data_IF_321470662526
#
_entry.id   IF_321470662526
#
_cell.length_a   1.000
_cell.length_b   1.000
_cell.length_c   1.000
_cell.angle_alpha   90.00
_cell.angle_beta   90.00
_cell.angle_gamma   90.00
#
_symmetry.space_group_name_H-M   'P 1'
#
loop_
_entity.id
_entity.type
_entity.pdbx_description
1 polymer ?
#
# COMPACT_ATOMS: atom_id res chain seq x y z
N UNK A 1 -23.55 5.00 11.46
CA UNK A 1 -24.55 3.88 10.53
C UNK A 1 -22.69 3.87 9.91
N UNK A 2 -21.85 2.75 9.91
CA UNK A 2 -20.91 2.60 9.72
C UNK A 2 -20.95 2.41 7.68
N UNK A 3 -20.16 3.48 7.26
CA UNK A 3 -19.85 3.71 6.14
C UNK A 3 -19.10 2.62 5.51
N UNK A 4 -19.75 1.41 4.11
CA UNK A 4 -19.53 0.51 3.41
C UNK A 4 -19.15 1.24 2.14
N UNK A 5 -17.95 0.85 1.73
CA UNK A 5 -17.29 1.17 0.35
C UNK A 5 -17.38 0.21 -0.46
N UNK A 6 -17.30 0.44 -1.90
CA UNK A 6 -17.10 -0.83 -2.53
C UNK A 6 -15.79 -0.53 -3.19
N UNK A 7 -15.07 -1.42 -3.44
CA UNK A 7 -13.75 -2.13 -3.69
C UNK A 7 -13.58 -2.90 -4.87
N UNK A 8 -13.39 -2.78 -5.72
CA UNK A 8 -12.35 -3.68 -7.17
C UNK A 8 -11.06 -4.34 -6.72
N UNK A 9 -10.94 -5.57 -6.75
CA UNK A 9 -9.90 -6.36 -6.58
C UNK A 9 -9.61 -6.94 -7.83
N UNK A 10 -8.43 -6.52 -7.99
CA UNK A 10 -8.19 -7.52 -9.54
C UNK A 10 -7.03 -8.04 -9.58
N UNK A 11 -7.20 -9.12 -9.95
CA UNK A 11 -6.27 -11.00 -9.81
C UNK A 11 -5.77 -11.00 -11.32
N UNK A 12 -5.56 -10.52 -12.24
CA UNK A 12 -6.01 -10.47 -14.06
C UNK A 12 -4.17 -9.82 -14.10
N UNK A 13 -3.14 -9.43 -13.08
CA UNK A 13 -1.86 -9.30 -13.14
C UNK A 13 -1.57 -10.01 -12.20
N UNK A 14 -2.36 -10.94 -11.21
CA UNK A 14 -1.65 -11.82 -10.24
C UNK A 14 -0.71 -12.98 -10.81
N UNK A 15 -0.91 -13.35 -12.08
CA UNK A 15 0.22 -14.32 -12.41
C UNK A 15 0.02 -15.49 -12.33
N UNK A 16 -1.51 -16.15 -11.75
CA UNK A 16 -2.27 -16.92 -11.03
C UNK A 16 -1.75 -18.48 -12.24
N UNK A 17 -1.32 -18.32 -13.16
CA UNK A 17 -1.86 -19.12 -14.24
C UNK A 17 -2.38 -20.38 -13.93
N UNK A 18 -3.58 -19.44 -13.99
CA UNK A 18 -4.92 -20.54 -14.29
C UNK A 18 -5.51 -20.14 -15.81
N UNK A 19 -6.28 -20.85 -16.05
CA UNK A 19 -7.32 -20.69 -17.50
C UNK A 19 -8.49 -20.00 -17.07
N UNK A 20 -9.24 -19.95 -17.58
CA UNK A 20 -10.56 -18.70 -17.30
C UNK A 20 -11.73 -19.54 -16.34
N UNK A 21 -11.50 -20.58 -16.27
CA UNK A 21 -12.72 -21.29 -15.37
C UNK A 21 -12.30 -21.76 -14.38
N UNK A 22 -10.94 -21.97 -13.99
CA UNK A 22 -10.19 -22.24 -12.90
C UNK A 22 -10.10 -20.83 -12.04
N UNK A 23 -9.93 -19.86 -13.13
CA UNK A 23 -9.57 -17.79 -12.49
C UNK A 23 -11.22 -18.00 -12.11
N UNK A 24 -12.74 -18.12 -12.28
CA UNK A 24 -13.95 -17.95 -11.77
C UNK A 24 -14.22 -18.37 -10.70
N UNK A 25 -13.62 -20.17 -10.58
CA UNK A 25 -14.20 -20.99 -9.19
C UNK A 25 -12.66 -20.49 -7.81
N UNK A 26 -11.81 -19.93 -8.70
CA UNK A 26 -11.25 -19.70 -7.56
C UNK A 26 -11.47 -18.34 -7.10
N UNK A 27 -11.84 -17.30 -8.04
CA UNK A 27 -12.47 -15.97 -7.33
C UNK A 27 -13.79 -16.39 -6.46
N UNK A 28 -14.50 -17.33 -6.71
CA UNK A 28 -16.15 -17.74 -6.13
C UNK A 28 -15.62 -18.03 -4.56
N UNK A 29 -14.65 -18.90 -4.50
CA UNK A 29 -13.67 -19.37 -3.51
C UNK A 29 -13.25 -18.23 -2.34
N UNK A 30 -12.56 -17.33 -3.23
CA UNK A 30 -12.36 -15.96 -2.27
C UNK A 30 -13.35 -15.26 -1.95
N UNK A 31 -14.26 -14.93 -3.05
CA UNK A 31 -15.66 -14.00 -2.12
C UNK A 31 -16.48 -14.52 -1.05
N UNK A 32 -16.63 -16.63 -1.48
CA UNK A 32 -16.53 -16.94 -0.04
C UNK A 32 -16.00 -16.76 0.92
N UNK A 33 -15.01 -17.11 0.88
CA UNK A 33 -14.08 -16.92 2.25
C UNK A 33 -14.19 -15.62 2.56
N UNK A 34 -14.16 -14.75 2.28
CA UNK A 34 -14.17 -12.90 2.86
C UNK A 34 -15.47 -12.68 3.20
N UNK A 35 -16.54 -13.37 2.85
CA UNK A 35 -17.82 -13.23 3.46
C UNK A 35 -17.97 -14.22 5.00
N UNK A 36 -17.88 -15.20 4.73
CA UNK A 36 -17.21 -16.23 5.92
C UNK A 36 -16.71 -15.83 7.22
N UNK A 37 -15.58 -15.01 7.04
CA UNK A 37 -14.70 -15.26 7.68
C UNK A 37 -14.73 -13.47 7.87
N UNK A 38 -16.01 -12.90 8.02
CA UNK A 38 -16.95 -11.39 8.40
C UNK A 38 -15.59 -10.49 7.73
N UNK A 39 -14.95 -10.44 6.54
CA UNK A 39 -14.18 -9.43 6.70
C UNK A 39 -14.42 -8.48 5.72
N UNK A 40 -15.78 -8.61 4.68
CA UNK A 40 -16.74 -7.92 3.89
C UNK A 40 -18.16 -7.59 3.91
N UNK A 41 -18.89 -6.86 4.02
CA UNK A 41 -20.26 -6.94 3.45
C UNK A 41 -20.67 -7.98 2.67
N UNK A 42 -20.43 -7.91 1.23
CA UNK A 42 -20.24 -8.37 0.16
C UNK A 42 -19.01 -8.60 -0.61
N UNK A 43 -18.90 -9.59 -1.35
CA UNK A 43 -18.06 -10.02 -2.62
C UNK A 43 -18.60 -10.56 -3.61
N UNK A 44 -18.40 -10.32 -4.52
CA UNK A 44 -18.85 -11.08 -6.05
C UNK A 44 -17.85 -10.79 -6.70
N UNK A 45 -17.96 -11.59 -8.02
CA UNK A 45 -17.29 -11.30 -9.32
C UNK A 45 -17.74 -9.85 -9.73
N UNK A 46 -16.99 -9.06 -10.47
CA UNK A 46 -16.91 -7.96 -11.07
C UNK A 46 -18.17 -7.40 -12.32
N UNK A 47 -19.48 -7.06 -12.25
CA UNK A 47 -19.77 -6.78 -13.79
C UNK A 47 -19.93 -5.37 -13.87
N UNK A 48 -19.83 -5.22 -15.37
CA UNK A 48 -19.24 -4.28 -16.46
C UNK A 48 -20.86 -2.48 -15.46
N UNK A 49 -21.08 -3.00 -14.55
CA UNK A 49 -22.52 -2.21 -14.35
C UNK A 49 -21.24 -1.73 -12.94
N UNK A 50 -20.27 -2.43 -12.31
CA UNK A 50 -19.77 -2.30 -11.00
C UNK A 50 -18.18 -1.33 -11.26
N UNK A 51 -17.76 -1.20 -12.30
CA UNK A 51 -16.81 -0.36 -12.77
C UNK A 51 -17.05 0.90 -12.48
N UNK A 52 -16.14 2.11 -11.79
CA UNK A 52 -16.21 3.09 -11.49
C UNK A 52 -16.09 3.82 -13.05
N UNK A 53 -16.42 4.69 -13.20
CA UNK A 53 -16.14 5.84 -14.12
C UNK A 53 -14.58 6.12 -14.67
N UNK A 54 -13.83 6.33 -13.48
CA UNK A 54 -12.58 6.64 -13.45
C UNK A 54 -11.62 5.95 -12.82
N UNK A 55 -12.01 4.57 -12.92
CA UNK A 55 -11.02 3.12 -12.49
C UNK A 55 -10.73 2.34 -14.07
N UNK A 56 -11.76 2.85 -15.10
CA UNK A 56 -11.65 2.32 -16.83
C UNK A 56 -10.24 1.87 -17.47
N UNK A 57 -9.32 2.50 -16.75
CA UNK A 57 -8.04 2.45 -17.83
C UNK A 57 -6.73 1.24 -17.37
N UNK A 58 -7.78 0.33 -18.53
CA UNK A 58 -6.80 -1.35 -18.41
C UNK A 58 -7.06 -2.58 -18.36
N UNK A 59 -7.58 -2.92 -16.69
CA UNK A 59 -8.29 -3.52 -16.42
C UNK A 59 -9.38 -3.85 -16.89
N UNK A 60 -10.10 -3.15 -16.43
CA UNK A 60 -11.94 -3.13 -16.33
C UNK A 60 -12.20 -3.17 -17.49
N UNK A 61 -11.48 -2.95 -18.54
CA UNK A 61 -11.82 -3.25 -20.10
C UNK A 61 -12.37 -5.20 -20.40
N UNK A 62 -11.96 -6.09 -19.35
CA UNK A 62 -12.16 -7.16 -19.57
C UNK A 62 -12.30 -8.23 -18.15
N UNK A 63 -13.53 -7.71 -17.32
CA UNK A 63 -13.99 -7.92 -16.72
C UNK A 63 -13.50 -9.19 -15.68
N UNK A 64 -12.73 -10.18 -16.58
CA UNK A 64 -12.51 -11.67 -15.79
C UNK A 64 -11.28 -10.74 -14.97
N UNK A 65 -10.96 -12.18 -13.97
CA UNK A 65 -10.28 -11.79 -13.00
C UNK A 65 -10.78 -10.59 -11.60
N UNK A 66 -11.94 -10.12 -11.52
CA UNK A 66 -12.08 -8.79 -11.09
C UNK A 66 -13.29 -9.37 -10.02
N UNK A 67 -12.88 -9.07 -8.72
CA UNK A 67 -14.37 -9.04 -7.41
C UNK A 67 -14.36 -7.46 -7.17
N UNK A 68 -15.50 -7.54 -6.89
CA UNK A 68 -16.64 -6.75 -6.29
C UNK A 68 -15.93 -7.15 -4.78
N UNK A 69 -16.22 -5.66 -4.10
CA UNK A 69 -16.11 -6.24 -2.26
C UNK A 69 -16.87 -4.96 -1.92
N UNK A 70 -17.87 -5.12 -0.95
CA UNK A 70 -18.30 -4.12 -0.01
C UNK A 70 -17.60 -4.16 1.19
N UNK A 71 -16.54 -3.04 1.66
CA UNK A 71 -15.93 -3.21 2.87
C UNK A 71 -15.92 -1.82 3.64
N UNK A 72 -15.96 -2.30 5.07
CA UNK A 72 -16.16 -1.04 6.09
C UNK A 72 -14.19 -0.59 6.93
N UNK A 73 -14.56 0.44 6.50
CA UNK A 73 -13.41 0.85 7.42
C UNK A 73 -12.64 0.06 8.33
N UNK A 74 -13.44 -0.42 9.30
CA UNK A 74 -13.05 -1.11 10.55
C UNK A 74 -12.37 -2.27 9.96
N UNK A 75 -12.41 -2.90 8.72
CA UNK A 75 -12.47 -4.34 8.40
C UNK A 75 -11.12 -4.11 7.49
N UNK A 76 -10.85 -3.03 6.73
CA UNK A 76 -10.05 -2.35 5.75
C UNK A 76 -8.89 -3.14 5.79
N UNK A 77 -8.21 -3.42 7.10
CA UNK A 77 -6.98 -4.03 7.67
C UNK A 77 -6.85 -5.59 7.27
N UNK A 78 -8.34 -5.93 7.99
CA UNK A 78 -8.02 -7.94 8.10
C UNK A 78 -8.27 -8.03 6.49
N UNK A 79 -9.00 -7.69 5.85
CA UNK A 79 -8.89 -7.38 4.21
C UNK A 79 -8.01 -7.73 3.29
N UNK A 80 -6.79 -6.61 3.97
CA UNK A 80 -5.50 -6.55 3.02
C UNK A 80 -4.59 -7.91 3.74
N UNK A 81 -5.29 -8.24 5.13
CA UNK A 81 -4.23 -9.25 5.57
C UNK A 81 -4.63 -10.62 5.19
N UNK A 82 -5.70 -10.79 4.82
CA UNK A 82 -6.17 -11.57 3.99
C UNK A 82 -6.24 -11.80 2.60
N UNK A 83 -5.97 -10.83 1.98
CA UNK A 83 -5.63 -10.57 0.38
C UNK A 83 -3.96 -11.05 0.06
N UNK A 84 -2.95 -10.72 1.36
CA UNK A 84 -1.92 -10.67 2.06
C UNK A 84 -1.61 -12.47 1.64
N UNK A 85 -2.30 -13.36 2.86
CA UNK A 85 -2.10 -14.63 3.25
C UNK A 85 -2.66 -15.49 1.75
N UNK A 86 -3.58 -15.04 0.82
CA UNK A 86 -4.33 -15.57 0.02
C UNK A 86 -3.26 -16.18 -1.57
N UNK A 87 -2.16 -15.55 -1.97
CA UNK A 87 -1.29 -15.78 -2.38
C UNK A 87 -0.20 -15.05 -2.35
N UNK A 88 0.75 -15.41 -1.96
CA UNK A 88 2.21 -14.97 -1.48
C UNK A 88 3.46 -14.79 -3.07
N UNK A 89 3.67 -13.64 -3.30
CA UNK A 89 4.32 -13.16 -3.83
C UNK A 89 3.98 -12.48 -5.29
N UNK A 90 2.61 -12.44 -5.61
CA UNK A 90 2.06 -11.80 -6.65
C UNK A 90 1.37 -10.42 -6.25
N UNK A 91 1.01 -9.64 -7.30
CA UNK A 91 0.73 -8.01 -7.33
C UNK A 91 -0.75 -8.06 -7.90
N UNK A 92 -1.24 -7.76 -6.47
CA UNK A 92 -3.10 -7.41 -6.53
C UNK A 92 -3.43 -6.01 -7.05
N UNK A 93 -3.96 -5.55 -7.81
CA UNK A 93 -4.35 -4.00 -8.07
C UNK A 93 -5.60 -4.47 -7.10
N UNK A 94 -5.82 -3.00 -5.95
CA UNK A 94 -7.04 -2.57 -5.46
C UNK A 94 -7.99 -1.45 -6.19
N UNK A 95 -9.16 -0.95 -7.07
CA UNK A 95 -9.34 -0.14 -7.29
C UNK A 95 -10.52 0.12 -6.60
N UNK A 96 -10.87 1.86 -6.12
CA UNK A 96 -11.96 1.77 -5.39
C UNK A 96 -12.32 3.11 -5.14
N UNK A 97 -13.55 3.21 -4.69
CA UNK A 97 -13.99 4.55 -4.23
C UNK A 97 -14.12 4.73 -2.84
N UNK A 98 -13.52 4.88 -1.68
CA UNK A 98 -13.98 5.50 -0.35
C UNK A 98 -14.12 6.90 -0.19
N UNK A 99 -15.45 7.11 0.89
CA UNK A 99 -15.98 8.56 0.87
C UNK A 99 -15.54 9.58 -0.21
N UNK A 100 -15.70 9.25 -1.43
CA UNK A 100 -15.44 10.21 -3.07
C UNK A 100 -13.91 10.02 -3.36
N UNK A 101 -13.34 9.11 -2.63
CA UNK A 101 -11.67 9.26 -3.40
C UNK A 101 -11.52 7.93 -3.86
N UNK A 102 -10.90 8.04 -5.26
CA UNK A 102 -10.26 6.79 -6.28
C UNK A 102 -9.40 6.10 -5.54
N UNK A 103 -9.21 5.39 -5.73
CA UNK A 103 -7.77 4.19 -5.04
C UNK A 103 -7.37 3.75 -5.98
N UNK A 104 -6.53 3.38 -6.22
CA UNK A 104 -5.35 2.00 -7.36
C UNK A 104 -4.16 1.96 -6.43
N UNK A 105 -4.15 0.59 -5.68
CA UNK A 105 -3.34 -0.28 -4.88
C UNK A 105 -3.06 -1.50 -5.56
N UNK A 106 -1.67 -1.40 -6.21
CA UNK A 106 -0.80 -2.63 -5.90
C UNK A 106 -0.45 -2.90 -4.72
N UNK A 107 -0.32 -4.12 -4.82
CA UNK A 107 -0.15 -4.87 -3.03
C UNK A 107 0.41 -6.37 -3.29
N UNK A 108 2.00 -6.34 -3.07
CA UNK A 108 2.64 -7.44 -2.98
C UNK A 108 3.20 -7.89 -2.11
N UNK A 109 2.83 -9.65 -1.42
CA UNK A 109 3.33 -9.88 -0.01
C UNK A 109 4.40 -10.87 -0.38
N UNK A 110 5.03 -11.17 0.81
CA UNK A 110 6.27 -12.40 0.89
C UNK A 110 6.45 -13.53 2.05
N UNK A 111 6.50 -14.46 1.34
CA UNK A 111 6.54 -15.45 2.24
C UNK A 111 6.92 -15.64 3.92
N UNK A 112 7.47 -14.32 4.69
CA UNK A 112 8.14 -14.11 5.93
C UNK A 112 7.49 -13.67 6.64
N UNK A 113 6.02 -13.83 6.38
CA UNK A 113 5.13 -12.96 7.64
C UNK A 113 4.35 -13.88 8.42
N UNK A 114 4.20 -15.39 8.15
CA UNK A 114 3.64 -16.41 9.21
C UNK A 114 5.15 -16.77 10.24
N UNK A 115 6.16 -16.66 9.50
CA UNK A 115 6.98 -16.68 10.75
C UNK A 115 6.79 -15.70 12.19
N UNK A 116 6.47 -14.75 11.54
CA UNK A 116 6.62 -13.20 12.50
C UNK A 116 5.31 -13.62 13.71
N UNK A 117 4.06 -14.52 13.61
CA UNK A 117 3.21 -14.53 14.31
C UNK A 117 3.42 -15.95 15.33
N UNK A 118 4.10 -17.20 14.46
CA UNK A 118 4.13 -17.98 15.20
C UNK A 118 5.43 -17.85 16.25
N UNK A 119 6.51 -16.90 16.61
CA UNK A 119 7.49 -16.80 17.86
C UNK A 119 7.11 -15.94 18.88
N UNK A 120 5.75 -15.28 18.65
CA UNK A 120 5.72 -14.23 19.84
C UNK A 120 4.68 -15.06 20.60
N UNK A 121 3.50 -15.95 19.94
CA UNK A 121 3.04 -16.99 20.90
C UNK A 121 3.76 -18.06 21.47
N UNK A 122 4.96 -18.05 21.08
CA UNK A 122 5.61 -19.66 21.47
C UNK A 122 6.55 -19.11 23.29
N UNK A 123 6.39 -17.92 23.39
CA UNK A 123 6.60 -17.41 24.87
C UNK A 123 5.37 -17.56 25.93
N UNK A 124 3.94 -17.26 25.59
CA UNK A 124 2.99 -17.62 26.27
C UNK A 124 2.45 -19.11 26.74
N UNK A 125 2.86 -20.08 26.31
CA UNK A 125 2.40 -21.56 26.04
C UNK A 125 3.35 -22.56 26.98
N UNK A 126 4.64 -22.38 27.11
CA UNK A 126 5.75 -23.57 27.83
C UNK A 126 5.75 -22.66 29.25
N UNK A 127 5.01 -22.93 30.06
CA UNK A 127 4.64 -22.64 31.76
C UNK A 127 4.70 -23.79 32.19
N UNK A 128 5.53 -24.72 31.83
CA UNK A 128 6.10 -26.24 32.66
C UNK A 128 7.38 -26.18 33.34
N UNK A 129 7.23 -26.13 34.83
CA UNK A 129 7.70 -26.09 35.62
C UNK A 129 9.27 -26.74 35.86
N UNK A 130 9.99 -25.88 36.76
CA UNK A 130 11.59 -26.58 37.20
C UNK A 130 12.31 -26.52 35.90
N UNK A 131 13.30 -25.80 36.16
CA UNK A 131 14.77 -26.49 35.37
C UNK A 131 15.79 -25.01 36.25
N UNK A 132 17.34 -26.04 36.73
CA UNK A 132 17.92 -26.14 38.05
C UNK A 132 19.03 -24.97 38.15
N UNK A 133 18.95 -24.33 38.84
CA UNK A 133 20.01 -23.36 38.90
C UNK A 133 21.83 -24.56 39.27
N UNK A 134 22.34 -25.07 38.12
CA UNK A 134 23.70 -25.27 37.89
C UNK A 134 24.09 -25.53 36.48
N UNK A 135 24.66 -24.21 35.93
CA UNK A 135 25.30 -24.30 34.99
C UNK A 135 25.67 -22.67 34.20
N UNK A 136 26.62 -22.24 35.44
CA UNK A 136 27.34 -21.45 34.43
C UNK A 136 28.60 -21.41 34.37
N UNK A 137 28.70 -22.03 33.19
CA UNK A 137 30.35 -21.84 32.58
C UNK A 137 30.31 -21.68 31.15
N UNK A 138 30.84 -20.93 30.62
CA UNK A 138 31.50 -20.96 29.04
C UNK A 138 30.54 -21.67 27.86
N UNK A 139 29.77 -20.42 27.54
CA UNK A 139 29.80 -20.58 25.92
C UNK A 139 29.26 -18.59 25.99
N UNK A 140 30.72 -18.59 25.21
CA UNK A 140 30.89 -16.90 24.29
C UNK A 140 29.67 -17.05 23.06
N UNK A 141 28.56 -17.18 23.59
CA UNK A 141 27.69 -16.91 22.58
C UNK A 141 27.84 -15.44 21.44
N UNK A 142 28.23 -14.96 20.60
CA UNK A 142 28.51 -13.57 20.16
C UNK A 142 26.88 -12.82 20.00
N UNK A 143 26.68 -12.12 20.90
CA UNK A 143 25.77 -11.42 21.19
C UNK A 143 25.33 -10.67 19.32
N UNK A 144 24.12 -11.16 19.35
CA UNK A 144 23.63 -11.18 18.01
C UNK A 144 23.51 -9.45 17.69
N UNK A 145 24.68 -8.98 16.95
CA UNK A 145 24.24 -7.50 16.45
C UNK A 145 22.29 -7.60 15.98
N UNK A 146 21.64 -6.51 16.57
CA UNK A 146 20.52 -6.73 16.14
C UNK A 146 20.09 -6.56 14.53
N UNK A 147 19.49 -7.63 14.37
CA UNK A 147 19.11 -7.67 12.73
C UNK A 147 17.83 -7.00 12.94
N UNK A 148 17.54 -5.47 13.13
CA UNK A 148 16.23 -4.55 13.52
C UNK A 148 15.94 -4.36 11.68
N UNK A 149 15.20 -4.85 11.50
CA UNK A 149 14.60 -4.39 9.88
C UNK A 149 13.81 -3.31 10.23
N UNK A 150 13.35 -2.35 9.26
CA UNK A 150 12.72 -1.24 9.90
C UNK A 150 11.44 -0.65 8.73
N UNK A 151 9.87 -0.89 9.61
CA UNK A 151 9.13 -0.60 8.73
C UNK A 151 8.87 0.98 8.60
N UNK A 152 9.43 1.89 7.60
CA UNK A 152 9.37 3.21 7.47
C UNK A 152 8.30 3.59 6.30
N UNK A 153 7.58 5.08 6.60
CA UNK A 153 6.57 5.42 5.79
C UNK A 153 6.98 7.02 5.20
N UNK A 154 6.91 7.21 4.12
CA UNK A 154 7.05 8.61 3.46
C UNK A 154 5.90 8.82 3.43
N UNK A 155 4.92 10.47 3.93
CA UNK A 155 3.68 10.73 3.51
C UNK A 155 3.72 12.00 3.09
N UNK A 156 3.47 12.78 1.78
CA UNK A 156 3.34 13.48 0.70
C UNK A 156 2.09 14.21 0.98
N UNK A 157 1.93 15.35 1.42
CA UNK A 157 0.92 15.85 0.90
C UNK A 157 0.57 17.34 0.41
N UNK A 158 0.15 17.57 -0.48
CA UNK A 158 0.07 18.77 -1.27
C UNK A 158 -1.33 18.80 -2.00
N UNK A 159 -1.35 20.47 -0.80
CA UNK A 159 -2.56 20.73 -0.64
C UNK A 159 -3.11 22.42 -1.17
N UNK A 160 -1.69 22.96 -1.22
CA UNK A 160 -1.44 24.38 -2.35
C UNK A 160 -1.08 24.50 -3.20
N UNK A 161 -1.37 25.18 -4.02
CA UNK A 161 -0.72 25.37 -5.38
C UNK A 161 -0.86 26.48 -5.78
N UNK A 162 0.41 27.44 -6.28
CA UNK A 162 0.28 28.59 -7.34
C UNK A 162 -0.98 28.00 -8.67
N UNK A 163 -0.42 29.42 -9.20
CA UNK A 163 -1.58 29.24 -10.84
C UNK A 163 -1.26 28.44 -11.69
N UNK A 164 -3.06 27.59 -12.01
CA UNK A 164 -3.28 26.81 -12.60
C UNK A 164 -3.53 25.21 -12.23
N UNK A 165 -3.42 25.29 -11.26
CA UNK A 165 -3.78 23.68 -10.19
C UNK A 165 -4.97 24.28 -8.84
N UNK A 166 -6.12 24.00 -8.78
CA UNK A 166 -6.97 24.17 -7.82
C UNK A 166 -6.50 24.29 -6.22
N UNK A 167 -6.32 24.38 -5.31
CA UNK A 167 -6.47 24.12 -4.15
C UNK A 167 -7.04 22.89 -3.54
N UNK A 168 -6.10 21.77 -2.64
CA UNK A 168 -6.89 20.91 -2.19
C UNK A 168 -6.13 20.77 -0.90
N UNK A 169 -7.39 21.04 -0.02
CA UNK A 169 -7.03 21.50 1.05
C UNK A 169 -7.11 20.01 2.46
N UNK A 170 -7.97 18.73 1.37
CA UNK A 170 -7.81 17.73 1.97
C UNK A 170 -6.54 16.62 1.87
N UNK A 171 -5.49 16.60 1.02
CA UNK A 171 -4.24 16.29 0.87
C UNK A 171 -3.61 16.21 2.29
N UNK A 172 -3.59 17.35 2.98
CA UNK A 172 -2.58 17.58 4.63
C UNK A 172 -3.58 16.84 5.30
N UNK A 173 -4.79 16.48 5.39
CA UNK A 173 -5.70 16.08 6.21
C UNK A 173 -5.31 14.52 5.99
N UNK A 174 -5.41 13.87 4.88
CA UNK A 174 -5.19 12.72 4.24
C UNK A 174 -4.03 12.34 4.74
N UNK A 175 -2.82 12.76 4.84
CA UNK A 175 -1.38 12.70 5.48
C UNK A 175 -1.61 12.60 7.00
N UNK A 176 -2.41 13.66 7.38
CA UNK A 176 -2.44 13.56 9.25
C UNK A 176 -3.37 12.42 9.38
N UNK A 177 -4.36 11.83 9.17
CA UNK A 177 -4.90 10.61 9.68
C UNK A 177 -4.26 9.73 9.22
N UNK A 178 -3.40 9.37 7.81
CA UNK A 178 -2.92 8.09 7.34
C UNK A 178 -1.30 7.88 8.24
N UNK A 179 -1.01 9.19 8.93
CA UNK A 179 0.21 8.90 9.42
C UNK A 179 -0.40 8.80 11.02
N UNK A 180 -1.44 8.54 11.79
CA UNK A 180 -1.45 8.55 13.08
C UNK A 180 -2.24 6.76 13.18
N UNK A 181 -2.58 6.68 11.84
CA UNK A 181 -2.48 4.80 11.95
C UNK A 181 -1.28 4.64 11.71
N UNK A 182 -0.27 4.71 11.00
CA UNK A 182 0.86 3.88 10.83
C UNK A 182 1.50 4.18 11.88
N UNK A 183 1.49 5.18 13.12
CA UNK A 183 2.33 5.04 14.20
C UNK A 183 1.69 3.82 15.05
N UNK A 184 0.22 4.45 14.93
CA UNK A 184 -0.22 3.47 16.23
C UNK A 184 0.41 2.24 16.24
N UNK A 185 0.84 1.82 17.40
CA UNK A 185 0.96 0.26 17.22
C UNK A 185 0.57 -0.95 17.43
N UNK A 186 -0.46 -0.83 17.82
CA UNK A 186 -1.83 -1.57 18.09
C UNK A 186 -2.48 -2.12 16.41
N UNK A 187 -1.91 -1.20 16.06
CA UNK A 187 -2.67 -1.05 14.42
C UNK A 187 -1.29 -1.49 13.10
N UNK A 188 -0.73 -1.00 12.68
CA UNK A 188 0.26 -1.08 11.73
C UNK A 188 1.58 -1.16 13.17
N UNK A 189 2.05 0.39 13.85
CA UNK A 189 3.14 0.23 14.63
C UNK A 189 4.44 0.79 13.23
N UNK A 190 4.55 1.25 12.71
CA UNK A 190 6.00 1.64 11.44
C UNK A 190 6.53 2.12 12.98
N UNK A 191 8.28 2.10 12.80
CA UNK A 191 9.20 2.95 13.32
C UNK A 191 9.59 4.06 13.05
N UNK A 192 9.54 4.41 11.37
CA UNK A 192 9.45 5.89 11.09
C UNK A 192 8.23 5.93 9.76
N UNK A 193 7.77 7.36 10.69
CA UNK A 193 6.50 7.62 9.44
C UNK A 193 6.96 9.38 9.53
N UNK A 194 7.69 9.51 8.70
CA UNK A 194 8.03 10.98 7.56
C UNK A 194 6.83 11.58 6.91
N UNK A 195 6.24 12.77 7.14
CA UNK A 195 5.13 13.66 6.96
C UNK A 195 5.56 14.97 6.43
N UNK A 196 5.63 15.32 5.12
CA UNK A 196 6.13 16.58 4.12
C UNK A 196 5.04 16.68 3.50
N UNK A 197 4.64 18.21 3.54
CA UNK A 197 3.55 18.71 3.16
C UNK A 197 4.14 20.02 2.47
N UNK A 198 3.09 20.42 1.46
CA UNK A 198 3.52 21.70 0.78
C UNK A 198 4.86 21.49 0.32
N UNK A 199 5.67 20.34 -0.32
CA UNK A 199 6.32 20.39 -0.77
C UNK A 199 6.86 21.50 -2.25
N UNK A 200 7.76 21.87 -2.68
CA UNK A 200 8.28 22.50 -3.89
C UNK A 200 8.94 21.24 -4.52
N UNK A 201 9.10 21.10 -5.74
CA UNK A 201 9.48 20.27 -6.64
C UNK A 201 10.80 19.13 -6.18
N UNK A 202 11.63 20.72 -6.04
CA UNK A 202 13.08 19.80 -5.88
C UNK A 202 13.54 19.65 -3.91
N UNK A 203 12.35 19.64 -3.59
CA UNK A 203 12.46 19.64 -2.16
C UNK A 203 11.85 17.82 -1.49
N UNK A 204 10.67 17.84 -2.76
CA UNK A 204 9.82 16.50 -3.02
C UNK A 204 10.42 15.16 -3.90
N UNK A 205 11.33 15.95 -4.59
CA UNK A 205 12.24 15.05 -5.29
C UNK A 205 13.61 14.22 -4.54
N UNK A 206 13.95 15.47 -3.62
CA UNK A 206 15.16 15.03 -2.57
C UNK A 206 14.23 14.00 -1.76
N UNK A 207 13.31 14.32 -1.18
CA UNK A 207 12.85 13.27 -0.33
C UNK A 207 12.17 11.90 -0.67
N UNK A 208 11.90 12.15 -2.12
CA UNK A 208 11.61 11.18 -2.60
C UNK A 208 12.86 10.30 -2.66
N UNK A 209 14.00 10.85 -3.22
CA UNK A 209 15.05 10.14 -3.76
C UNK A 209 15.84 9.35 -2.05
N UNK A 210 16.23 9.97 -1.67
CA UNK A 210 16.60 9.95 0.34
C UNK A 210 15.31 8.78 0.37
N UNK A 211 14.51 8.80 0.24
CA UNK A 211 13.67 7.94 0.64
C UNK A 211 13.89 6.26 0.46
N UNK A 212 14.07 6.23 -0.56
CA UNK A 212 14.46 4.75 -1.02
C UNK A 212 16.19 4.53 -1.15
N UNK A 213 16.58 5.54 -0.52
CA UNK A 213 18.28 5.63 -0.17
C UNK A 213 18.72 4.25 1.12
N UNK A 214 19.91 3.66 0.86
CA UNK A 214 20.17 3.05 2.33
C UNK A 214 19.44 1.96 2.95
N UNK A 215 18.19 1.41 2.41
CA UNK A 215 17.57 0.64 2.44
C UNK A 215 17.90 -1.00 2.22
N UNK A 216 17.61 -1.98 3.48
CA UNK A 216 17.92 -3.26 3.37
C UNK A 216 16.98 -4.49 2.86
N UNK A 217 17.33 -5.56 2.43
CA UNK A 217 16.19 -6.48 1.68
C UNK A 217 14.79 -6.65 2.50
N UNK A 218 15.41 -6.53 3.85
CA UNK A 218 14.25 -7.11 4.42
C UNK A 218 13.24 -5.85 5.37
N UNK A 219 13.56 -4.65 4.95
CA UNK A 219 12.72 -3.62 5.39
C UNK A 219 11.26 -3.61 4.47
N UNK A 220 10.54 -2.99 5.55
CA UNK A 220 9.58 -2.57 4.63
C UNK A 220 9.16 -0.63 4.06
N UNK A 221 8.93 -0.58 3.02
CA UNK A 221 9.31 1.48 2.77
C UNK A 221 8.01 1.67 1.78
N UNK A 222 7.18 2.72 3.17
CA UNK A 222 5.95 3.22 2.39
C UNK A 222 6.25 4.05 1.71
N UNK A 223 5.61 4.52 0.30
CA UNK A 223 5.64 6.38 0.01
C UNK A 223 4.12 6.33 -0.37
N UNK A 224 3.26 7.16 1.02
CA UNK A 224 1.99 7.67 -0.02
C UNK A 224 1.85 9.41 -0.63
N UNK A 225 1.20 9.30 -1.19
CA UNK A 225 1.36 11.23 -1.56
C UNK A 225 -0.44 11.13 -1.85
N UNK A 226 -0.36 12.23 -1.37
CA UNK A 226 -1.89 12.93 -1.79
C UNK A 226 -1.84 14.30 -2.40
N UNK A 227 -2.28 14.46 -3.86
CA UNK A 227 -2.32 15.55 -4.17
C UNK A 227 -2.64 15.38 -5.45
N UNK A 228 -2.32 16.41 -6.36
CA UNK A 228 -2.82 16.75 -7.77
C UNK A 228 -1.91 15.63 -9.15
N UNK A 229 -2.13 14.73 -9.54
CA UNK A 229 -2.22 14.02 -10.31
C UNK A 229 -2.14 14.55 -11.94
N UNK A 230 -1.27 15.15 -12.77
CA UNK A 230 -1.18 16.30 -13.57
C UNK A 230 -0.77 15.34 -14.88
N UNK A 231 -1.13 15.26 -16.13
CA UNK A 231 -0.44 14.96 -17.05
C UNK A 231 -0.30 16.12 -18.08
N UNK A 232 1.18 15.84 -18.85
CA UNK A 232 1.67 16.32 -20.03
C UNK A 232 1.00 16.43 -21.12
N UNK A 233 1.42 16.96 -22.01
CA UNK A 233 1.24 17.01 -23.78
C UNK A 233 1.05 15.71 -24.28
N UNK A 234 1.74 14.29 -23.49
CA UNK A 234 2.38 13.08 -24.01
C UNK A 234 1.46 12.60 -23.36
N UNK A 235 0.57 12.62 -22.07
CA UNK A 235 -0.32 12.24 -21.61
C UNK A 235 0.34 10.91 -20.22
N UNK A 236 1.78 11.93 -20.34
CA UNK A 236 2.59 11.12 -19.18
C UNK A 236 2.47 11.64 -17.75
N UNK A 237 2.29 10.63 -16.38
CA UNK A 237 1.83 11.04 -15.39
C UNK A 237 3.10 12.10 -14.73
N UNK A 238 2.60 12.74 -13.99
CA UNK A 238 3.32 13.51 -12.91
C UNK A 238 2.65 13.84 -11.43
N UNK A 239 3.34 13.46 -10.76
CA UNK A 239 2.55 14.40 -9.03
C UNK A 239 3.09 15.77 -9.16
N UNK A 240 1.88 16.84 -9.01
CA UNK A 240 2.25 18.01 -8.13
C UNK A 240 3.26 18.37 -7.24
N UNK A 241 3.96 19.19 -7.70
CA UNK A 241 4.43 19.70 -6.31
C UNK A 241 4.14 21.21 -5.75
N UNK A 242 3.81 21.87 -4.82
CA UNK A 242 3.16 23.01 -4.68
C UNK A 242 3.83 24.33 -5.31
N UNK A 243 4.53 24.26 -6.10
CA UNK A 243 4.89 25.49 -7.35
C UNK A 243 4.60 24.59 -8.40
N UNK A 244 3.91 23.66 -8.82
CA UNK A 244 4.14 22.86 -10.02
C UNK A 244 2.92 24.56 -11.36
N UNK A 245 3.65 24.48 -11.96
CA UNK A 245 2.69 25.52 -13.14
C UNK A 245 2.28 24.66 -14.36
N UNK A 246 0.64 24.86 -13.90
CA UNK A 246 -0.36 24.21 -15.43
C UNK A 246 -0.51 25.59 -16.04
N UNK A 247 -0.17 25.40 -17.17
CA UNK A 247 -1.25 26.59 -18.32
C UNK A 247 -1.85 25.81 -19.42
N UNK A 248 -3.23 26.06 -18.86
CA UNK A 248 -4.38 24.97 -19.88
C UNK A 248 -3.97 23.16 -19.61
N UNK A 249 -3.41 23.28 -20.57
CA UNK A 249 -3.06 21.74 -21.39
C UNK A 249 -1.72 21.62 -21.38
N UNK A 250 -0.82 22.85 -21.24
CA UNK A 250 0.40 23.15 -20.93
C UNK A 250 0.90 22.23 -19.72
N UNK A 251 1.92 21.46 -19.08
CA UNK A 251 2.68 21.21 -18.04
C UNK A 251 4.00 21.83 -17.97
N UNK A 252 4.32 22.67 -17.25
CA UNK A 252 6.11 23.05 -17.13
C UNK A 252 6.51 21.80 -16.51
N UNK A 253 6.78 20.93 -16.99
CA UNK A 253 7.54 19.29 -16.23
C UNK A 253 8.32 19.84 -15.17
N UNK A 254 9.68 20.74 -15.60
CA UNK A 254 10.36 21.05 -14.78
C UNK A 254 9.62 21.24 -12.90
N UNK A 255 8.70 21.71 -13.19
CA UNK A 255 7.95 22.45 -12.02
C UNK A 255 6.81 21.07 -11.25
N UNK A 256 7.12 19.77 -11.54
CA UNK A 256 6.58 18.64 -11.40
C UNK A 256 6.94 17.08 -11.15
N UNK A 257 7.08 16.73 -10.74
CA UNK A 257 8.06 14.80 -10.61
C UNK A 257 7.18 13.88 -11.40
N UNK A 258 7.72 13.42 -12.22
CA UNK A 258 7.23 12.60 -13.18
C UNK A 258 7.33 11.25 -12.29
N UNK A 259 5.77 10.44 -12.43
CA UNK A 259 6.02 8.98 -11.90
C UNK A 259 7.26 8.31 -12.58
N UNK A 260 7.90 8.70 -13.57
CA UNK A 260 8.89 7.81 -14.05
C UNK A 260 10.05 7.54 -12.75
N UNK A 261 9.99 9.30 -12.69
CA UNK A 261 11.35 9.22 -11.76
C UNK A 261 11.15 8.81 -10.21
N UNK A 262 9.79 8.66 -9.72
CA UNK A 262 9.73 7.71 -8.50
C UNK A 262 9.65 6.22 -8.79
N UNK A 263 9.39 5.82 -10.20
CA UNK A 263 9.64 4.29 -10.38
C UNK A 263 11.14 4.31 -10.60
N UNK A 264 11.96 4.96 -10.96
CA UNK A 264 13.31 4.59 -10.93
C UNK A 264 14.12 4.51 -9.49
N UNK A 265 13.97 5.27 -8.88
CA UNK A 265 13.33 5.38 -7.42
C UNK A 265 13.18 3.90 -6.81
N UNK A 266 11.88 3.34 -6.68
CA UNK A 266 10.97 2.08 -6.52
C UNK A 266 12.06 1.02 -7.14
N UNK A 267 12.84 1.32 -8.02
CA UNK A 267 13.46 0.00 -8.54
C UNK A 267 14.72 0.03 -8.26
N UNK A 268 15.62 0.83 -7.68
CA UNK A 268 16.67 1.25 -7.48
C UNK A 268 16.75 0.89 -5.92
N UNK A 269 15.91 1.21 -5.16
CA UNK A 269 15.65 0.70 -3.49
C UNK A 269 16.14 -0.70 -3.68
N UNK A 270 16.71 -0.95 -1.92
CA UNK A 270 17.00 -2.57 -2.11
C UNK A 270 16.05 -3.21 -1.17
N UNK A 271 15.02 -2.60 -0.78
CA UNK A 271 13.96 -3.23 0.21
C UNK A 271 13.00 -4.21 -0.40
N UNK A 272 13.03 -5.34 -0.32
CA UNK A 272 11.76 -6.18 -1.19
C UNK A 272 10.26 -5.95 -1.02
N UNK A 273 9.85 -5.29 0.04
CA UNK A 273 8.87 -5.12 0.23
C UNK A 273 8.48 -2.90 0.19
N UNK A 274 7.78 -2.77 -1.07
CA UNK A 274 7.79 -1.87 -0.97
C UNK A 274 6.21 -1.53 -1.25
N UNK A 275 5.13 -0.31 -0.63
CA UNK A 275 4.13 -0.20 -1.36
C UNK A 275 4.25 1.39 -1.22
N UNK A 276 3.70 1.58 -2.57
CA UNK A 276 3.04 2.94 -3.02
C UNK A 276 1.65 3.36 -3.21
N UNK A 277 0.82 4.42 -2.57
CA UNK A 277 0.09 4.82 -2.64
C UNK A 277 -0.39 6.35 -2.77
#
# INVERSE_FOLDING_TARGET
MSTSSTVLIDFSEAGLDLDRADLEDFLLNVANEMRSGDLVQEAQLARETDVPEAAKSGAAAFLVGILTAEINRENLGKVMDYLGNLRYGKTLALSGEIDGMTYNIEYRNNRNSIRRQTRSSAWQICGLKSWNKKNQLNRKTPFIRNLQWENDALLIGVGEYGEGLTPLPAAPKDVAAFAEVLRNPQMCGFDEVKSVINPNQAEMAREIELWFQGRKPDDLVLLFFSGHGVKDDRRELYFAACNTEKRQDYLVRATAISAQSVLNCIRWCKAKSQIII
#
